data_IF_963278243986
#
_entry.id   IF_963278243986
#
_cell.length_a   1.000
_cell.length_b   1.000
_cell.length_c   1.000
_cell.angle_alpha   90.00
_cell.angle_beta   90.00
_cell.angle_gamma   90.00
#
_symmetry.space_group_name_H-M   'P 1'
#
loop_
_entity.id
_entity.type
_entity.pdbx_description
1 polymer ?
#
# COMPACT_ATOMS: atom_id res chain seq x y z
N UNK A 1 -11.41 -50.67 29.81
CA UNK A 1 -10.29 -49.86 28.95
C UNK A 1 -10.91 -49.50 27.72
N UNK A 2 -11.53 -50.79 27.27
CA UNK A 2 -12.31 -50.57 25.30
C UNK A 2 -13.27 -49.03 25.97
N UNK A 3 -14.24 -49.08 27.03
CA UNK A 3 -15.57 -47.98 26.55
C UNK A 3 -15.07 -46.25 26.70
N UNK A 4 -13.97 -46.01 26.98
CA UNK A 4 -13.17 -44.73 27.19
C UNK A 4 -12.76 -44.30 25.80
N UNK A 5 -12.17 -45.48 24.94
CA UNK A 5 -11.87 -44.94 23.62
C UNK A 5 -12.63 -44.49 22.72
N UNK A 6 -13.86 -44.84 22.33
CA UNK A 6 -14.81 -44.84 21.24
C UNK A 6 -15.83 -43.73 21.99
N UNK A 7 -15.94 -43.49 23.00
CA UNK A 7 -16.37 -42.00 23.57
C UNK A 7 -15.80 -40.57 22.96
N UNK A 8 -14.33 -41.20 23.05
CA UNK A 8 -12.88 -39.92 22.43
C UNK A 8 -12.93 -40.10 20.65
N UNK A 9 -13.45 -41.11 20.32
CA UNK A 9 -13.27 -41.17 18.49
C UNK A 9 -14.49 -40.71 18.18
N UNK A 10 -15.37 -40.47 18.57
CA UNK A 10 -16.50 -40.39 18.51
C UNK A 10 -16.74 -38.59 18.70
N UNK A 11 -16.38 -38.26 19.49
CA UNK A 11 -15.85 -36.61 19.70
C UNK A 11 -15.01 -35.86 18.69
N UNK A 12 -14.04 -36.95 18.35
CA UNK A 12 -13.41 -36.45 17.25
C UNK A 12 -14.06 -36.02 15.93
N UNK A 13 -15.08 -37.42 15.71
CA UNK A 13 -15.92 -37.30 14.33
C UNK A 13 -16.69 -36.21 14.44
N UNK A 14 -17.21 -36.01 15.24
CA UNK A 14 -18.32 -34.75 15.10
C UNK A 14 -17.76 -33.75 15.46
N UNK A 15 -16.12 -32.91 15.57
CA UNK A 15 -15.65 -32.47 15.63
C UNK A 15 -15.27 -31.95 14.42
N UNK A 16 -15.06 -32.89 13.02
CA UNK A 16 -14.71 -33.22 12.04
C UNK A 16 -15.77 -32.40 10.49
N UNK A 17 -17.06 -32.78 11.27
CA UNK A 17 -18.24 -32.26 10.34
C UNK A 17 -17.91 -30.88 10.47
N UNK A 18 -17.82 -30.13 11.85
CA UNK A 18 -18.87 -28.60 11.61
C UNK A 18 -17.45 -27.57 10.89
N UNK A 19 -16.37 -28.05 10.09
CA UNK A 19 -15.74 -27.44 9.13
C UNK A 19 -15.82 -27.40 7.84
N UNK A 20 -16.96 -28.09 7.32
CA UNK A 20 -17.01 -28.09 6.04
C UNK A 20 -18.10 -26.01 5.75
N UNK A 21 -16.99 -25.20 5.91
CA UNK A 21 -17.20 -24.20 5.29
C UNK A 21 -17.69 -24.52 3.93
N UNK A 22 -18.68 -24.97 3.14
CA UNK A 22 -18.81 -24.49 1.67
C UNK A 22 -18.57 -23.46 1.06
N UNK A 23 -17.34 -22.78 -0.08
CA UNK A 23 -17.00 -21.84 -0.19
C UNK A 23 -19.08 -21.35 -0.55
N UNK A 24 -18.95 -19.99 -0.83
CA UNK A 24 -20.41 -19.52 -0.88
C UNK A 24 -20.35 -19.03 -2.24
N UNK A 25 -20.03 -18.98 -3.20
CA UNK A 25 -19.97 -18.63 -4.70
C UNK A 25 -21.09 -18.00 -4.74
N UNK A 26 -20.94 -16.90 -5.76
CA UNK A 26 -21.82 -16.29 -5.70
C UNK A 26 -22.50 -16.49 -6.80
N UNK A 27 -24.13 -16.63 -7.25
CA UNK A 27 -25.06 -17.38 -8.16
C UNK A 27 -24.88 -16.52 -9.24
N UNK A 28 -24.55 -16.88 -10.71
CA UNK A 28 -24.12 -16.24 -11.79
C UNK A 28 -25.81 -16.36 -12.23
N UNK A 29 -26.31 -14.86 -12.48
CA UNK A 29 -27.20 -14.03 -13.11
C UNK A 29 -26.66 -13.22 -13.69
N UNK A 30 -27.26 -13.64 -15.46
CA UNK A 30 -26.61 -12.47 -16.36
C UNK A 30 -27.96 -11.32 -16.62
N UNK A 31 -29.04 -11.79 -15.76
CA UNK A 31 -30.04 -10.53 -16.24
C UNK A 31 -29.99 -9.39 -15.22
N UNK A 32 -28.57 -9.65 -14.13
CA UNK A 32 -28.37 -8.04 -13.28
C UNK A 32 -27.82 -7.44 -14.01
N UNK A 33 -27.24 -7.44 -15.70
CA UNK A 33 -26.61 -6.52 -16.24
C UNK A 33 -27.92 -5.49 -16.46
N UNK A 34 -27.61 -4.26 -16.79
CA UNK A 34 -28.35 -2.82 -17.08
C UNK A 34 -28.45 -3.24 -18.85
N UNK A 35 -29.79 -2.46 -19.09
CA UNK A 35 -30.03 -2.41 -20.42
C UNK A 35 -28.64 -1.42 -21.12
N UNK A 36 -29.02 -0.74 -20.53
CA UNK A 36 -28.17 0.67 -20.93
C UNK A 36 -26.73 0.25 -20.48
N UNK A 37 -25.81 0.46 -21.63
CA UNK A 37 -24.24 0.41 -20.99
C UNK A 37 -23.73 1.25 -20.27
N UNK A 38 -23.45 1.27 -18.99
CA UNK A 38 -22.96 1.99 -17.94
C UNK A 38 -21.47 1.51 -17.52
N UNK A 39 -20.20 1.96 -17.25
CA UNK A 39 -19.31 1.88 -16.94
C UNK A 39 -19.18 1.24 -15.56
N UNK A 40 -20.53 1.96 -14.40
CA UNK A 40 -20.36 1.27 -13.28
C UNK A 40 -22.26 0.55 -12.97
N UNK A 41 -21.70 -0.67 -12.90
CA UNK A 41 -22.31 -1.43 -11.80
C UNK A 41 -22.25 -1.96 -10.62
N UNK A 42 -23.13 -0.95 -9.64
CA UNK A 42 -23.47 -1.22 -8.62
C UNK A 42 -24.23 -1.83 -7.57
N UNK A 43 -24.05 -3.41 -7.87
CA UNK A 43 -25.00 -4.31 -7.19
C UNK A 43 -25.14 -4.20 -5.60
N UNK A 44 -23.85 -4.45 -4.73
CA UNK A 44 -23.56 -4.29 -3.72
C UNK A 44 -23.83 -2.69 -2.86
N UNK A 45 -23.94 -2.05 -3.74
CA UNK A 45 -24.48 -0.74 -3.28
C UNK A 45 -23.50 -0.26 -2.24
N UNK A 46 -22.00 -0.24 -2.66
CA UNK A 46 -20.74 0.32 -2.30
C UNK A 46 -21.08 1.96 -2.09
N UNK A 47 -21.71 2.28 -3.69
CA UNK A 47 -21.24 3.62 -3.75
C UNK A 47 -22.64 4.43 -3.86
N UNK A 48 -22.71 5.42 -2.98
CA UNK A 48 -24.03 6.39 -2.88
C UNK A 48 -24.43 6.70 -4.04
N UNK A 49 -25.33 7.25 -4.42
CA UNK A 49 -26.18 7.75 -6.05
C UNK A 49 -25.06 9.01 -6.13
N UNK A 50 -24.52 9.70 -5.59
CA UNK A 50 -24.10 10.63 -6.25
C UNK A 50 -22.49 10.63 -6.34
N UNK A 51 -21.97 9.71 -5.47
CA UNK A 51 -20.47 9.14 -5.74
C UNK A 51 -20.72 8.02 -7.55
N UNK A 52 -22.14 7.52 -7.45
CA UNK A 52 -22.10 6.62 -8.15
C UNK A 52 -22.14 7.28 -10.24
N UNK A 53 -22.60 8.71 -9.85
CA UNK A 53 -22.62 9.35 -10.95
C UNK A 53 -21.75 9.80 -11.87
N UNK A 54 -20.70 10.33 -10.39
CA UNK A 54 -19.60 11.22 -10.82
C UNK A 54 -18.64 10.01 -10.98
N UNK A 55 -18.54 8.83 -10.51
CA UNK A 55 -17.29 8.01 -10.79
C UNK A 55 -18.04 7.73 -12.48
N UNK A 56 -19.31 7.52 -12.94
CA UNK A 56 -19.51 6.82 -14.17
C UNK A 56 -18.86 8.26 -15.44
N UNK A 57 -19.36 9.48 -14.89
CA UNK A 57 -18.83 10.56 -15.87
C UNK A 57 -17.37 11.01 -15.52
N UNK A 58 -17.16 10.54 -14.82
CA UNK A 58 -15.42 10.63 -14.78
C UNK A 58 -14.90 9.36 -15.54
N UNK A 59 -15.30 7.93 -15.25
CA UNK A 59 -14.35 7.02 -15.96
C UNK A 59 -14.96 6.72 -17.78
N UNK A 60 -16.06 7.24 -18.38
CA UNK A 60 -16.60 8.11 -19.48
C UNK A 60 -15.59 8.91 -19.91
N UNK A 61 -15.23 9.92 -19.16
CA UNK A 61 -14.16 11.12 -20.01
C UNK A 61 -13.01 10.58 -19.95
N UNK A 62 -12.11 9.65 -19.20
CA UNK A 62 -11.24 9.33 -19.16
C UNK A 62 -11.31 7.92 -20.41
N UNK A 63 -12.06 7.46 -20.52
CA UNK A 63 -12.32 6.52 -22.13
C UNK A 63 -11.72 7.66 -23.12
N UNK A 64 -13.08 8.38 -23.21
CA UNK A 64 -12.96 8.87 -24.36
C UNK A 64 -11.64 10.15 -24.90
N UNK A 65 -10.62 10.39 -23.53
CA UNK A 65 -9.79 11.11 -23.93
C UNK A 65 -8.31 10.41 -23.72
N UNK A 66 -8.07 9.15 -23.17
CA UNK A 66 -7.66 8.29 -23.41
C UNK A 66 -7.54 7.09 -23.96
N UNK A 67 -8.38 6.63 -24.14
CA UNK A 67 -8.73 5.10 -24.78
C UNK A 67 -8.99 3.97 -23.85
N UNK A 68 -8.80 4.16 -22.48
CA UNK A 68 -8.24 3.20 -21.33
C UNK A 68 -9.99 3.16 -21.05
N UNK A 69 -10.27 2.16 -20.43
CA UNK A 69 -11.48 1.63 -20.58
C UNK A 69 -11.56 0.66 -19.25
N UNK A 70 -11.89 1.92 -18.14
CA UNK A 70 -12.15 1.46 -16.30
C UNK A 70 -13.23 1.23 -16.32
N UNK A 71 -13.92 -0.54 -16.00
CA UNK A 71 -14.94 -0.78 -15.60
C UNK A 71 -15.14 -1.28 -14.07
N UNK A 72 -16.43 -1.00 -13.50
CA UNK A 72 -16.39 -1.14 -12.01
C UNK A 72 -17.65 -2.16 -11.93
N UNK A 73 -17.69 -3.18 -11.38
CA UNK A 73 -18.49 -4.13 -10.67
C UNK A 73 -18.43 -4.05 -8.89
N UNK A 74 -19.48 -3.91 -8.71
CA UNK A 74 -19.84 -4.39 -7.11
C UNK A 74 -20.60 -5.77 -7.16
N UNK A 75 -19.82 -6.77 -6.41
CA UNK A 75 -21.45 -7.47 -6.42
C UNK A 75 -21.18 -8.45 -4.56
N UNK A 76 -22.43 -8.46 -4.39
CA UNK A 76 -22.58 -9.16 -2.96
C UNK A 76 -23.16 -10.78 -3.51
N UNK A 77 -24.30 -11.27 -3.34
CA UNK A 77 -25.14 -12.75 -3.18
C UNK A 77 -24.90 -12.82 -5.49
N UNK A 78 -24.94 -12.36 -5.87
CA UNK A 78 -24.82 -12.69 -6.98
C UNK A 78 -24.17 -12.11 -7.67
N UNK A 79 -23.98 -12.44 -9.13
CA UNK A 79 -22.53 -11.75 -9.62
C UNK A 79 -23.10 -11.75 -10.99
N UNK A 80 -23.06 -11.07 -11.89
CA UNK A 80 -23.20 -11.04 -13.50
C UNK A 80 -22.24 -12.60 -14.06
N UNK A 81 -21.83 -12.57 -13.79
CA UNK A 81 -20.66 -14.06 -13.87
C UNK A 81 -19.64 -13.86 -15.15
N UNK A 82 -19.09 -14.28 -16.24
CA UNK A 82 -18.44 -14.08 -17.39
C UNK A 82 -19.96 -13.04 -18.42
N UNK A 83 -20.61 -13.02 -18.65
CA UNK A 83 -21.13 -12.52 -19.40
C UNK A 83 -20.83 -10.72 -19.10
N UNK A 84 -20.18 -10.71 -17.88
CA UNK A 84 -19.63 -8.51 -17.94
C UNK A 84 -18.80 -8.62 -18.77
N UNK A 85 -17.97 -9.39 -19.69
CA UNK A 85 -16.97 -9.53 -20.71
C UNK A 85 -17.60 -8.81 -22.12
N UNK A 86 -18.80 -9.58 -22.31
CA UNK A 86 -19.22 -9.60 -23.17
C UNK A 86 -20.18 -8.13 -23.02
N UNK A 87 -20.53 -8.31 -22.00
CA UNK A 87 -21.21 -6.55 -21.97
C UNK A 87 -20.13 -5.56 -22.17
N UNK A 88 -19.49 -5.46 -21.72
CA UNK A 88 -18.19 -4.41 -21.59
C UNK A 88 -17.30 -4.60 -22.59
N UNK A 89 -17.50 -5.66 -23.75
CA UNK A 89 -16.33 -5.98 -24.85
C UNK A 89 -15.05 -5.73 -24.59
N UNK A 90 -14.74 -6.59 -22.80
CA UNK A 90 -13.21 -5.89 -22.54
C UNK A 90 -12.31 -6.45 -23.29
N UNK A 91 -11.55 -5.97 -23.50
CA UNK A 91 -10.20 -5.98 -24.29
C UNK A 91 -9.14 -5.90 -23.36
N UNK A 92 -7.75 -5.66 -24.11
CA UNK A 92 -6.21 -5.64 -23.77
C UNK A 92 -5.94 -4.27 -22.67
N UNK A 93 -6.85 -3.26 -23.21
CA UNK A 93 -7.01 -2.12 -22.39
C UNK A 93 -7.96 -1.74 -22.00
N UNK A 94 -8.62 -2.58 -21.01
CA UNK A 94 -9.40 -2.71 -20.35
C UNK A 94 -9.20 -3.60 -19.37
N UNK A 95 -9.76 -2.54 -17.61
CA UNK A 95 -9.67 -2.91 -16.29
C UNK A 95 -10.81 -2.82 -16.01
N UNK A 96 -10.93 -4.28 -15.07
CA UNK A 96 -12.26 -4.64 -14.74
C UNK A 96 -11.90 -4.37 -12.86
N UNK A 97 -13.06 -3.47 -11.99
CA UNK A 97 -12.61 -3.56 -10.62
C UNK A 97 -13.40 -4.19 -10.19
N UNK A 98 -13.21 -5.54 -9.22
CA UNK A 98 -14.74 -5.62 -8.83
C UNK A 98 -14.03 -5.77 -7.30
N UNK A 99 -15.29 -5.05 -6.65
CA UNK A 99 -15.62 -4.94 -5.14
C UNK A 99 -16.58 -6.27 -4.82
N UNK A 100 -15.84 -7.02 -4.13
CA UNK A 100 -17.07 -8.06 -3.53
C UNK A 100 -16.80 -7.62 -1.75
N UNK A 101 -17.68 -7.59 -0.94
CA UNK A 101 -17.49 -7.21 0.35
C UNK A 101 -17.39 -7.94 1.60
N UNK A 102 -17.98 -8.90 0.85
CA UNK A 102 -17.63 -10.67 1.41
C UNK A 102 -16.34 -11.27 1.45
N UNK A 103 -15.41 -10.17 0.84
CA UNK A 103 -14.07 -11.41 0.52
C UNK A 103 -13.12 -10.83 1.73
N UNK A 104 -11.83 -11.79 1.82
CA UNK A 104 -10.98 -11.20 2.40
C UNK A 104 -10.31 -10.09 1.98
N UNK A 105 -10.22 -9.35 1.07
CA UNK A 105 -9.96 -8.49 0.33
C UNK A 105 -11.16 -7.68 -0.70
N UNK A 106 -11.43 -6.67 -0.10
CA UNK A 106 -12.72 -6.17 -1.23
C UNK A 106 -12.68 -6.25 -2.46
N UNK A 107 -11.34 -5.66 -2.94
CA UNK A 107 -10.86 -5.44 -4.42
C UNK A 107 -10.41 -6.33 -5.06
N UNK A 108 -10.50 -6.86 -6.21
CA UNK A 108 -10.12 -7.60 -7.24
C UNK A 108 -9.83 -6.95 -8.83
N UNK A 109 -8.56 -7.23 -9.25
CA UNK A 109 -8.62 -6.60 -10.67
C UNK A 109 -8.64 -7.20 -11.65
N UNK A 110 -9.36 -7.30 -12.89
CA UNK A 110 -8.70 -8.30 -13.88
C UNK A 110 -8.42 -7.25 -14.85
N UNK A 111 -6.75 -7.05 -15.47
CA UNK A 111 -5.63 -6.26 -15.65
C UNK A 111 -6.06 -6.65 -17.19
N UNK A 112 -6.36 -5.60 -18.36
CA UNK A 112 -6.05 -6.15 -19.56
C UNK A 112 -4.40 -6.05 -20.28
N UNK A 113 -3.33 -6.62 -20.95
CA UNK A 113 -2.48 -6.78 -20.78
C UNK A 113 -1.40 -5.55 -21.22
N UNK A 114 -2.08 -4.49 -22.20
CA UNK A 114 -1.66 -3.14 -22.34
C UNK A 114 -1.40 -2.97 -21.37
N UNK A 115 -1.77 -2.75 -19.93
CA UNK A 115 -1.90 -1.80 -18.52
C UNK A 115 -0.15 -2.27 -18.34
N UNK A 116 -0.02 -3.19 -18.19
CA UNK A 116 1.32 -3.94 -17.68
C UNK A 116 2.84 -2.50 -18.10
N UNK A 117 2.19 -2.71 -19.32
CA UNK A 117 3.25 -1.43 -20.07
C UNK A 117 3.84 -0.71 -19.09
N UNK A 118 2.42 -0.07 -18.21
CA UNK A 118 2.56 1.61 -17.75
C UNK A 118 2.72 1.08 -16.05
N UNK A 119 2.12 0.09 -15.96
CA UNK A 119 2.09 -0.69 -14.29
C UNK A 119 2.45 -1.90 -14.42
N UNK A 120 3.31 -2.51 -13.66
CA UNK A 120 4.10 -3.83 -13.13
C UNK A 120 2.88 -4.49 -12.22
N UNK A 121 3.07 -5.78 -12.66
CA UNK A 121 2.09 -6.55 -11.56
C UNK A 121 2.33 -6.29 -10.42
N UNK A 122 3.80 -5.94 -9.87
CA UNK A 122 3.66 -5.64 -8.29
C UNK A 122 3.09 -4.28 -7.93
N UNK A 123 2.26 -3.70 -8.87
CA UNK A 123 1.57 -2.12 -8.80
C UNK A 123 0.23 -2.86 -8.58
N UNK A 124 -0.57 -3.75 -8.85
CA UNK A 124 -1.51 -4.39 -8.91
C UNK A 124 -1.51 -5.01 -7.50
N UNK A 125 -0.99 -5.96 -7.26
CA UNK A 125 -0.65 -6.27 -5.81
C UNK A 125 -0.62 -5.98 -4.76
N UNK A 126 0.06 -4.55 -4.59
CA UNK A 126 -0.13 -3.25 -3.64
C UNK A 126 -0.79 -3.24 -3.93
N UNK A 127 -1.66 -2.01 -4.67
CA UNK A 127 -3.33 -1.64 -5.10
C UNK A 127 -4.34 -2.33 -4.35
N UNK A 128 -4.19 -3.43 -4.33
CA UNK A 128 -5.20 -4.59 -4.08
C UNK A 128 -4.78 -4.61 -2.40
N UNK A 129 -3.63 -4.53 -2.25
CA UNK A 129 -3.60 -4.83 -0.48
C UNK A 129 -4.06 -3.81 0.24
N UNK A 130 -2.97 -2.29 -0.45
CA UNK A 130 -3.34 -1.08 0.30
C UNK A 130 -4.99 -0.79 0.20
N UNK A 131 -5.75 -0.85 -0.70
CA UNK A 131 -7.01 -0.30 -0.33
C UNK A 131 -8.40 -1.54 -0.17
N UNK A 132 -7.69 -2.54 -0.92
CA UNK A 132 -9.15 -3.89 -0.38
C UNK A 132 -8.67 -4.66 0.91
N UNK A 133 -7.95 -3.85 1.76
CA UNK A 133 -8.11 -4.40 2.94
C UNK A 133 -8.59 -4.14 3.86
N UNK A 134 -9.23 -4.89 4.45
CA UNK A 134 -10.29 -4.87 6.06
C UNK A 134 -9.67 -3.54 6.52
N UNK A 135 -8.51 -3.10 7.36
CA UNK A 135 -7.95 -2.28 7.84
C UNK A 135 -8.52 -0.94 7.40
N UNK A 136 -8.17 -0.72 5.87
CA UNK A 136 -8.27 0.41 4.87
C UNK A 136 -9.73 0.46 4.88
N UNK A 137 -10.72 -0.87 4.51
CA UNK A 137 -12.11 -0.68 4.46
C UNK A 137 -12.54 -0.04 5.78
N UNK A 138 -12.28 -0.73 6.84
CA UNK A 138 -12.69 -0.27 8.18
C UNK A 138 -12.54 1.53 8.46
N UNK A 139 -11.53 1.99 7.99
CA UNK A 139 -10.83 3.54 8.24
C UNK A 139 -11.64 4.66 6.84
N UNK A 140 -11.45 4.12 6.01
CA UNK A 140 -11.99 4.84 4.88
C UNK A 140 -13.64 4.17 4.31
N UNK A 141 -14.22 3.39 4.44
CA UNK A 141 -15.52 3.01 4.12
C UNK A 141 -14.95 1.90 2.76
N UNK A 142 -16.20 1.02 2.27
CA UNK A 142 -15.83 0.42 0.46
C UNK A 142 -15.44 1.47 -0.28
N UNK A 143 -16.68 2.51 -0.48
CA UNK A 143 -16.82 3.74 -1.17
C UNK A 143 -15.16 4.42 -1.31
N UNK A 144 -14.63 4.73 0.17
CA UNK A 144 -13.35 5.22 0.18
C UNK A 144 -12.40 4.40 -0.68
N UNK A 145 -12.52 3.09 -0.57
CA UNK A 145 -11.46 2.33 -1.00
C UNK A 145 -11.64 1.90 -2.23
N UNK A 146 -12.93 2.01 -2.90
CA UNK A 146 -12.89 1.69 -4.35
C UNK A 146 -12.33 3.10 -5.14
N UNK A 147 -13.24 4.39 -4.89
CA UNK A 147 -12.77 5.74 -5.09
C UNK A 147 -10.92 5.77 -5.20
N UNK A 148 -10.64 5.66 -4.28
CA UNK A 148 -8.82 6.04 -3.98
C UNK A 148 -8.17 5.18 -5.00
N UNK A 149 -8.56 3.24 -5.02
CA UNK A 149 -8.01 2.77 -6.17
C UNK A 149 -8.02 3.12 -7.59
N UNK A 150 -9.22 3.68 -7.79
CA UNK A 150 -9.32 3.84 -8.97
C UNK A 150 -9.04 5.74 -9.38
N UNK A 151 -8.68 6.48 -8.33
CA UNK A 151 -7.62 7.92 -8.49
C UNK A 151 -6.25 7.29 -8.47
N UNK A 152 -5.81 6.29 -7.83
CA UNK A 152 -4.55 6.04 -8.06
C UNK A 152 -4.21 5.67 -9.57
N UNK A 153 -5.32 4.67 -10.18
CA UNK A 153 -4.81 4.46 -11.25
C UNK A 153 -4.94 5.34 -12.19
N UNK A 154 -5.95 5.99 -12.59
CA UNK A 154 -6.68 7.07 -13.38
C UNK A 154 -4.76 7.99 -12.93
N UNK A 155 -4.42 8.43 -12.01
CA UNK A 155 -2.92 9.48 -11.93
C UNK A 155 -2.03 8.32 -12.38
N UNK A 156 -1.90 7.26 -12.48
CA UNK A 156 -0.91 6.30 -13.46
C UNK A 156 -0.97 6.64 -14.54
N UNK A 157 -2.55 6.38 -14.79
CA UNK A 157 -2.04 6.65 -16.66
C UNK A 157 -2.13 8.18 -17.13
N UNK A 158 -2.32 9.42 -16.20
CA UNK A 158 -2.11 10.64 -16.77
C UNK A 158 -0.70 11.00 -17.18
N UNK A 159 0.30 9.86 -15.76
CA UNK A 159 1.53 10.74 -15.37
C UNK A 159 2.22 9.43 -16.60
N UNK A 160 1.72 9.04 -17.64
CA UNK A 160 2.27 7.73 -18.67
C UNK A 160 2.84 6.82 -18.02
N UNK A 161 2.45 6.08 -16.45
CA UNK A 161 2.64 4.83 -16.09
C UNK A 161 3.33 5.28 -14.44
N UNK A 162 3.12 4.16 -13.68
CA UNK A 162 3.80 4.26 -12.13
C UNK A 162 4.25 2.73 -11.99
N UNK A 163 5.84 2.74 -11.39
CA UNK A 163 6.23 1.89 -10.29
C UNK A 163 5.41 1.36 -9.02
N UNK A 164 5.02 2.22 -8.79
CA UNK A 164 4.40 2.00 -7.45
C UNK A 164 3.19 2.82 -7.13
N UNK A 165 2.33 2.80 -6.24
CA UNK A 165 1.34 2.91 -6.15
C UNK A 165 1.42 4.55 -5.30
N UNK A 166 0.64 5.39 -5.95
CA UNK A 166 0.97 6.58 -5.56
C UNK A 166 0.39 7.35 -4.44
N UNK A 167 0.99 8.03 -3.56
CA UNK A 167 0.38 8.42 -1.86
C UNK A 167 1.12 7.45 -0.83
N UNK A 168 1.37 8.03 -0.18
CA UNK A 168 2.48 7.70 1.09
C UNK A 168 1.56 7.43 2.37
N UNK A 169 1.42 6.12 2.37
CA UNK A 169 0.75 5.62 4.02
C UNK A 169 0.93 6.35 4.91
N UNK A 170 0.55 6.87 6.03
CA UNK A 170 0.65 6.73 7.29
C UNK A 170 1.86 6.52 7.87
N UNK A 171 1.67 5.23 7.97
CA UNK A 171 2.71 3.92 8.88
C UNK A 171 4.12 4.12 8.16
N UNK A 172 4.18 3.92 6.49
CA UNK A 172 5.14 4.14 5.69
C UNK A 172 5.96 5.54 5.66
N UNK A 173 5.37 6.70 6.16
CA UNK A 173 5.62 7.74 6.35
C UNK A 173 6.36 7.65 7.93
N UNK A 174 5.94 6.80 8.62
CA UNK A 174 6.88 6.96 10.54
C UNK A 174 7.70 6.27 10.17
N UNK A 175 8.03 5.07 8.99
CA UNK A 175 8.90 4.20 9.06
C UNK A 175 9.99 5.17 8.43
N UNK A 176 9.67 6.00 7.15
CA UNK A 176 10.75 6.55 6.82
C UNK A 176 11.36 7.67 7.61
N UNK A 177 10.64 8.49 8.74
CA UNK A 177 10.74 9.27 9.74
C UNK A 177 11.99 8.75 10.24
N UNK A 178 11.60 7.62 11.29
CA UNK A 178 12.36 6.82 12.24
C UNK A 178 13.67 7.03 11.32
N UNK A 179 13.55 6.17 10.31
CA UNK A 179 14.95 5.68 9.69
C UNK A 179 16.34 7.12 9.16
N UNK A 180 15.10 8.17 9.14
CA UNK A 180 15.59 9.48 8.77
C UNK A 180 16.38 9.98 10.17
N UNK A 181 15.58 9.89 11.29
CA UNK A 181 16.33 10.10 12.50
C UNK A 181 17.40 9.14 12.95
N UNK A 182 17.39 8.05 12.61
CA UNK A 182 18.06 7.05 13.13
C UNK A 182 19.53 6.96 12.28
N UNK A 183 19.20 7.12 11.15
CA UNK A 183 20.64 7.62 9.97
C UNK A 183 21.27 9.46 10.35
N UNK A 184 20.68 10.03 10.86
CA UNK A 184 21.14 11.22 11.26
C UNK A 184 22.04 10.83 12.99
N UNK A 185 21.49 10.50 13.58
CA UNK A 185 22.06 9.70 15.05
C UNK A 185 23.42 9.44 14.59
N UNK A 186 23.20 7.71 13.85
CA UNK A 186 24.45 7.36 13.11
C UNK A 186 25.55 8.29 13.28
N UNK A 187 24.71 9.04 12.14
CA UNK A 187 26.18 10.69 11.14
C UNK A 187 26.93 11.14 11.95
N UNK A 188 25.61 12.01 12.91
CA UNK A 188 26.16 12.38 13.93
C UNK A 188 27.40 11.91 15.16
N UNK A 189 26.93 10.89 15.39
CA UNK A 189 27.62 9.61 16.08
C UNK A 189 29.42 9.57 15.67
N UNK A 190 29.37 9.19 13.97
CA UNK A 190 30.47 9.05 12.76
C UNK A 190 30.93 10.28 12.88
N UNK A 191 30.59 11.47 12.57
CA UNK A 191 31.25 13.06 12.83
C UNK A 191 32.18 13.33 13.88
N UNK A 192 31.34 12.82 15.07
CA UNK A 192 32.26 13.25 16.26
C UNK A 192 33.68 13.41 16.27
N UNK A 193 34.51 14.29 17.14
CA UNK A 193 35.87 14.50 16.97
C UNK A 193 36.74 12.95 18.10
N UNK A 194 37.63 12.35 17.16
CA UNK A 194 38.26 11.63 18.04
C UNK A 194 39.85 11.10 18.31
N UNK A 195 40.18 12.53 17.92
CA UNK A 195 41.75 13.04 18.55
C UNK A 195 42.26 14.71 18.68
N UNK A 196 42.40 15.15 19.44
CA UNK A 196 42.69 16.69 19.96
C UNK A 196 43.05 16.89 18.98
N UNK A 197 42.12 18.18 19.08
CA UNK A 197 42.06 19.44 17.73
C UNK A 197 41.48 19.06 16.23
N UNK A 198 40.63 17.83 16.84
CA UNK A 198 39.81 17.72 15.85
C UNK A 198 38.43 17.49 15.83
N UNK A 199 37.62 18.74 14.73
CA UNK A 199 36.57 18.72 15.06
C UNK A 199 35.53 18.49 13.82
N UNK A 200 35.69 17.28 12.85
CA UNK A 200 35.05 16.19 12.72
C UNK A 200 35.96 15.22 11.92
N UNK A 201 35.33 14.09 12.21
CA UNK A 201 35.93 12.80 12.09
C UNK A 201 35.76 12.43 10.60
N UNK A 202 36.46 12.86 9.72
CA UNK A 202 35.91 12.54 8.51
C UNK A 202 36.34 11.09 7.85
N UNK A 203 37.03 10.50 7.87
CA UNK A 203 37.39 9.43 8.26
C UNK A 203 36.77 8.07 8.74
N UNK A 204 36.24 8.09 9.69
CA UNK A 204 35.19 7.13 10.40
C UNK A 204 33.84 7.61 9.95
N UNK A 205 33.42 9.13 9.47
CA UNK A 205 32.23 9.51 9.14
C UNK A 205 31.82 8.71 7.69
N UNK A 206 33.42 8.79 6.93
CA UNK A 206 32.95 7.82 5.48
C UNK A 206 33.32 6.41 5.80
N UNK A 207 33.37 6.00 6.95
CA UNK A 207 34.01 4.25 7.22
C UNK A 207 32.35 3.64 7.28
N UNK A 208 31.19 5.02 8.13
CA UNK A 208 29.92 4.69 8.18
C UNK A 208 28.88 5.30 7.29
N UNK A 209 29.31 5.41 6.53
CA UNK A 209 28.73 6.38 4.77
C UNK A 209 27.83 5.47 4.94
N UNK A 210 27.72 3.73 4.10
CA UNK A 210 26.79 2.63 3.47
C UNK A 210 25.80 2.87 5.03
N UNK A 211 25.59 3.15 6.13
CA UNK A 211 25.22 2.82 7.04
C UNK A 211 23.92 3.55 7.28
N UNK A 212 24.27 5.20 7.73
CA UNK A 212 23.77 6.09 7.76
C UNK A 212 22.95 6.39 6.09
N UNK A 213 23.68 6.24 5.12
CA UNK A 213 23.42 6.78 3.59
C UNK A 213 22.05 5.68 3.16
N UNK A 214 22.47 4.55 3.83
CA UNK A 214 21.03 3.54 3.68
C UNK A 214 20.09 4.12 4.54
N UNK A 215 20.32 4.34 5.62
CA UNK A 215 18.94 4.69 6.48
C UNK A 215 18.23 6.00 5.68
N UNK A 216 19.30 6.73 5.36
CA UNK A 216 18.40 8.36 5.05
C UNK A 216 17.87 7.85 3.66
N UNK A 217 18.88 7.98 2.96
CA UNK A 217 18.83 7.68 1.69
C UNK A 217 17.65 6.81 0.91
N UNK A 218 18.13 5.55 1.21
CA UNK A 218 17.23 4.56 0.64
C UNK A 218 15.94 4.24 1.49
N UNK A 219 15.92 4.27 2.95
CA UNK A 219 14.79 3.82 3.75
C UNK A 219 14.24 5.22 4.30
N UNK A 220 15.17 6.32 4.63
CA UNK A 220 14.35 7.62 4.20
C UNK A 220 13.39 8.24 3.11
N UNK A 221 14.40 8.72 2.23
CA UNK A 221 13.80 9.23 0.90
C UNK A 221 13.67 9.03 0.25
N UNK A 222 13.91 7.79 -0.17
CA UNK A 222 13.43 6.93 -1.87
C UNK A 222 11.89 6.46 -1.65
N UNK A 223 11.42 6.12 -0.43
CA UNK A 223 9.70 5.91 -0.55
C UNK A 223 8.92 7.30 -0.53
N UNK A 224 9.93 8.42 -0.41
CA UNK A 224 8.82 9.36 -0.12
C UNK A 224 8.63 9.86 -1.83
N UNK A 225 10.28 10.08 -2.86
CA UNK A 225 10.39 10.36 -3.85
C UNK A 225 9.59 9.31 -4.86
N UNK A 226 9.39 8.16 -4.67
CA UNK A 226 8.92 7.55 -5.42
C UNK A 226 7.12 7.66 -5.84
N UNK A 227 6.98 8.02 -4.47
CA UNK A 227 4.90 7.44 -3.98
C UNK A 227 4.55 9.10 -4.01
N UNK A 228 5.20 10.36 -3.93
CA UNK A 228 4.62 11.59 -3.48
C UNK A 228 5.20 12.61 -4.54
N UNK A 229 4.79 13.98 -5.10
CA UNK A 229 5.13 15.46 -5.55
C UNK A 229 5.37 15.93 -4.59
N UNK A 230 5.03 15.92 -3.08
CA UNK A 230 4.60 16.87 -2.09
C UNK A 230 6.06 16.74 -1.25
N UNK A 231 6.50 18.21 -1.22
CA UNK A 231 8.02 18.33 -0.79
C UNK A 231 7.94 18.51 0.58
N UNK A 232 7.02 18.63 1.37
CA UNK A 232 6.90 18.53 2.90
C UNK A 232 7.38 17.12 3.67
N UNK A 233 6.62 16.29 3.46
CA UNK A 233 7.58 14.96 3.75
C UNK A 233 8.81 15.10 3.59
N UNK A 234 9.14 15.16 2.29
CA UNK A 234 11.00 15.30 2.29
C UNK A 234 11.50 16.02 3.01
N UNK A 235 11.16 17.49 3.12
CA UNK A 235 11.82 18.39 3.74
C UNK A 235 11.65 17.98 5.90
N UNK A 236 10.74 17.18 6.14
CA UNK A 236 10.34 17.15 7.29
C UNK A 236 11.26 16.17 7.85
N UNK A 237 11.77 14.83 7.10
CA UNK A 237 12.92 14.06 6.90
C UNK A 237 14.32 14.70 7.01
N UNK A 238 14.49 15.24 6.37
CA UNK A 238 15.73 16.17 6.07
C UNK A 238 15.83 16.53 7.22
N UNK A 239 15.07 17.34 7.97
CA UNK A 239 15.03 18.34 9.45
C UNK A 239 15.52 17.35 10.56
N UNK A 240 14.56 16.26 10.68
CA UNK A 240 14.58 14.97 11.55
C UNK A 240 16.32 14.34 11.79
N UNK A 241 16.89 14.29 10.29
CA UNK A 241 17.78 14.09 10.08
C UNK A 241 18.98 14.85 10.63
N UNK A 242 18.90 16.10 10.59
CA UNK A 242 19.80 17.13 10.40
C UNK A 242 19.78 17.19 12.31
N UNK A 243 18.76 17.54 12.89
CA UNK A 243 18.29 17.85 14.00
C UNK A 243 19.09 16.57 15.07
N UNK A 244 19.00 14.78 14.64
CA UNK A 244 19.17 13.67 15.21
C UNK A 244 20.95 13.40 15.06
N UNK A 245 20.90 14.65 13.89
CA UNK A 245 22.62 14.10 13.51
C UNK A 245 23.55 15.20 14.71
N UNK A 246 22.97 16.49 14.73
CA UNK A 246 23.35 17.06 15.87
C UNK A 246 23.58 16.30 17.69
N UNK A 247 22.34 16.28 17.36
CA UNK A 247 21.97 15.24 18.89
C UNK A 247 23.00 14.32 18.87
N UNK A 248 23.47 13.56 18.17
CA UNK A 248 24.28 12.22 18.08
C UNK A 248 25.61 12.47 18.23
N UNK A 249 25.83 13.87 17.55
CA UNK A 249 27.63 14.27 17.72
C UNK A 249 27.37 14.99 19.31
N UNK A 250 26.40 15.70 19.62
CA UNK A 250 26.41 15.90 20.78
C UNK A 250 26.80 14.80 22.06
N UNK A 251 25.93 13.80 21.73
CA UNK A 251 26.30 12.88 22.42
C UNK A 251 27.46 12.34 22.61
N UNK A 252 27.87 11.71 21.59
CA UNK A 252 29.51 11.14 21.63
C UNK A 252 30.31 12.28 21.74
N UNK A 253 30.03 13.77 21.54
CA UNK A 253 31.33 14.12 22.50
C UNK A 253 30.96 13.85 24.46
N UNK A 254 30.00 14.09 24.60
CA UNK A 254 29.90 13.57 25.78
C UNK A 254 30.04 12.43 26.82
N UNK A 255 30.23 11.33 26.27
CA UNK A 255 30.26 9.95 26.33
C UNK A 255 31.79 9.51 26.42
N UNK A 256 32.58 10.21 24.93
CA UNK A 256 33.98 10.03 25.04
C UNK A 256 34.65 11.10 26.13
N UNK A 257 34.64 12.24 26.27
CA UNK A 257 34.69 12.81 27.42
C UNK A 257 35.16 12.59 28.94
N UNK A 258 34.07 11.76 29.05
CA UNK A 258 34.04 10.99 30.43
C UNK A 258 34.85 9.40 30.30
N UNK A 259 35.14 9.32 29.73
CA UNK A 259 35.72 8.24 29.64
C UNK A 259 37.41 8.80 29.48
N UNK A 260 38.03 10.23 29.27
CA UNK A 260 39.25 10.46 29.28
C UNK A 260 39.58 10.81 30.39
N UNK A 261 38.74 11.22 31.44
CA UNK A 261 39.17 11.45 33.14
C UNK A 261 40.26 10.58 33.52
N UNK A 262 41.14 10.93 33.43
CA UNK A 262 41.82 9.92 34.44
C UNK A 262 41.50 9.64 35.74
N UNK A 263 41.57 8.35 36.19
CA UNK A 263 41.42 7.81 38.05
C UNK A 263 42.37 8.81 38.36
N UNK A 264 42.25 10.10 39.35
CA UNK A 264 43.22 10.62 39.88
C UNK A 264 43.18 9.69 41.36
N UNK A 265 44.12 8.63 41.03
CA UNK A 265 44.65 7.92 42.48
C UNK A 265 45.13 8.96 43.41
#
# INVERSE_FOLDING_TARGET
MHSKINYLLGRFLSLLVLISHKPVFAINNPNLLPEEKTPVIDLAKTLSPNQKKSLEEKLNNLEIESGWKIKYLSQFESSPGSAIKDYWDLDETSLLIVADPRGGNLLNFNVGEAYFNFMPRLFWVELQTRFGNQYYVKDHGEDGAVLDAIDSVKICLERGGCQVVPGLPKEQYVWTLCTSILGGLVAGFASAPRKEGQVISIGFLALLSPLWGMLFGIFGLAPIISRTNDLLPLFKNGLAFTAAGIAGYILSQTLFSRYEKPKNT
#
